data_IF_380553410495
#
_entry.id   IF_380553410495
#
_cell.length_a   1.000
_cell.length_b   1.000
_cell.length_c   1.000
_cell.angle_alpha   90.00
_cell.angle_beta   90.00
_cell.angle_gamma   90.00
#
_symmetry.space_group_name_H-M   'P 1'
#
loop_
_entity.id
_entity.type
_entity.pdbx_description
1 polymer ?
#
# COMPACT_ATOMS: atom_id res chain seq x y z
N UNK A 1 -34.22 49.48 -16.29
CA UNK A 1 -33.28 50.65 -15.45
C UNK A 1 -33.90 50.19 -13.81
N UNK A 2 -32.84 49.79 -13.32
CA UNK A 2 -31.61 50.36 -12.17
C UNK A 2 -31.94 51.38 -11.65
N UNK A 3 -31.83 51.25 -10.01
CA UNK A 3 -30.82 50.73 -9.92
C UNK A 3 -30.78 49.52 -8.54
N UNK A 4 -30.24 48.75 -8.29
CA UNK A 4 -29.84 47.82 -6.93
C UNK A 4 -29.18 48.65 -6.06
N UNK A 5 -29.68 48.56 -4.31
CA UNK A 5 -28.16 48.55 -3.66
C UNK A 5 -28.72 47.78 -2.41
N UNK A 6 -28.54 46.80 -2.51
CA UNK A 6 -28.22 45.85 -0.99
C UNK A 6 -26.59 46.57 -0.37
N UNK A 7 -26.50 47.14 1.39
CA UNK A 7 -25.31 47.01 1.86
C UNK A 7 -24.87 45.55 2.15
N UNK A 8 -24.14 45.17 1.57
CA UNK A 8 -22.45 43.96 1.98
C UNK A 8 -21.87 44.70 3.18
N UNK A 9 -21.81 44.32 4.11
CA UNK A 9 -21.23 44.34 5.13
C UNK A 9 -20.13 43.86 5.11
N UNK A 10 -18.44 44.17 4.05
CA UNK A 10 -17.52 43.44 4.20
C UNK A 10 -16.86 43.09 5.23
N UNK A 11 -16.23 41.78 5.10
CA UNK A 11 -15.30 41.49 6.26
C UNK A 11 -14.06 41.99 5.61
N UNK A 12 -13.02 42.09 6.60
CA UNK A 12 -11.87 43.16 6.49
C UNK A 12 -10.66 41.71 5.44
N UNK A 13 -10.56 42.36 4.52
CA UNK A 13 -9.26 41.46 2.97
C UNK A 13 -8.28 41.77 4.17
N UNK A 14 -7.87 40.62 5.15
CA UNK A 14 -6.73 40.44 5.31
C UNK A 14 -5.89 39.69 4.09
N UNK A 15 -5.05 40.35 3.29
CA UNK A 15 -3.69 40.12 2.77
C UNK A 15 -3.85 41.23 1.47
N UNK A 16 -2.85 42.25 2.06
CA UNK A 16 -2.04 43.41 1.24
C UNK A 16 -1.73 42.64 -0.12
N UNK A 17 -1.97 42.98 -1.67
CA UNK A 17 -1.33 42.50 -2.78
C UNK A 17 -0.24 43.84 -2.70
N UNK A 18 0.75 43.19 -1.85
CA UNK A 18 2.08 44.35 -2.33
C UNK A 18 2.98 42.75 -2.71
N UNK A 19 3.84 43.38 -3.71
CA UNK A 19 4.61 43.01 -4.27
C UNK A 19 6.00 42.32 -2.97
N UNK A 20 5.94 41.12 -2.64
CA UNK A 20 7.11 40.57 -1.78
C UNK A 20 8.19 40.13 -2.37
N UNK A 21 9.84 41.09 -2.86
CA UNK A 21 10.71 40.09 -3.68
C UNK A 21 11.41 39.76 -2.74
N UNK A 22 10.79 37.72 -3.03
CA UNK A 22 11.72 36.49 -2.36
C UNK A 22 12.95 36.25 -3.09
N UNK A 23 13.86 37.37 -3.40
CA UNK A 23 15.48 37.17 -3.19
C UNK A 23 17.04 37.07 -2.46
N UNK A 24 16.06 37.09 -1.12
CA UNK A 24 17.57 36.89 -0.01
C UNK A 24 17.35 35.93 0.98
N UNK A 25 16.57 34.50 0.67
CA UNK A 25 16.57 33.24 1.48
C UNK A 25 17.38 32.07 0.97
N UNK A 26 18.76 32.29 1.33
CA UNK A 26 19.51 30.89 0.35
C UNK A 26 18.81 29.17 0.74
N UNK A 27 17.94 29.04 2.11
CA UNK A 27 17.62 28.07 2.19
C UNK A 27 16.32 27.73 1.34
N UNK A 28 15.37 28.58 1.04
CA UNK A 28 13.71 28.76 0.29
C UNK A 28 14.48 28.89 -0.88
N UNK A 29 14.05 27.44 -1.89
CA UNK A 29 13.72 27.34 -3.22
C UNK A 29 12.55 27.55 -4.15
N UNK A 30 12.54 27.91 -4.99
CA UNK A 30 11.09 28.16 -5.09
C UNK A 30 11.23 27.91 -7.38
N UNK A 31 10.69 26.81 -7.47
CA UNK A 31 11.04 26.27 -9.49
C UNK A 31 10.22 25.98 -9.54
N UNK A 32 9.96 26.97 -10.65
CA UNK A 32 8.45 26.97 -11.73
C UNK A 32 8.74 25.88 -13.25
N UNK A 33 8.02 24.74 -13.02
CA UNK A 33 8.53 24.11 -14.51
C UNK A 33 7.35 24.61 -16.08
N UNK A 34 8.62 25.02 -16.95
CA UNK A 34 7.92 25.39 -18.01
C UNK A 34 7.10 24.20 -18.84
N UNK A 35 5.81 24.69 -19.21
CA UNK A 35 5.05 23.83 -20.28
C UNK A 35 5.62 23.53 -21.71
N UNK A 36 6.54 22.58 -21.36
CA UNK A 36 6.96 21.74 -22.98
C UNK A 36 8.11 20.38 -22.63
N UNK A 37 7.36 19.45 -23.05
CA UNK A 37 8.72 18.16 -23.42
C UNK A 37 7.82 17.02 -23.28
N UNK A 38 7.68 15.84 -23.95
CA UNK A 38 7.06 14.54 -23.69
C UNK A 38 8.45 13.85 -23.90
N UNK A 39 8.71 12.51 -22.66
CA UNK A 39 9.30 11.46 -23.13
C UNK A 39 10.66 11.02 -22.92
N UNK A 40 11.33 9.93 -22.26
CA UNK A 40 12.38 9.17 -22.53
C UNK A 40 13.26 8.96 -20.88
N UNK A 41 12.74 8.01 -19.90
CA UNK A 41 13.04 6.86 -19.12
C UNK A 41 14.25 7.41 -18.15
N UNK A 42 13.93 7.12 -16.70
CA UNK A 42 13.57 7.64 -15.21
C UNK A 42 14.54 8.74 -14.84
N UNK A 43 15.57 8.95 -15.13
CA UNK A 43 17.32 10.15 -14.86
C UNK A 43 17.37 10.57 -16.00
N UNK A 44 16.99 10.26 -17.33
CA UNK A 44 17.90 10.99 -18.40
C UNK A 44 16.48 11.72 -19.02
N UNK A 45 15.32 11.50 -18.07
CA UNK A 45 13.96 12.24 -18.85
C UNK A 45 13.92 13.62 -17.92
N UNK A 46 14.71 13.74 -17.12
CA UNK A 46 15.05 15.14 -16.70
C UNK A 46 15.16 16.38 -17.23
N UNK A 47 14.63 17.09 -17.75
CA UNK A 47 14.40 18.36 -18.31
C UNK A 47 16.12 19.02 -17.51
N UNK A 48 16.84 20.15 -18.29
CA UNK A 48 17.78 20.79 -17.80
C UNK A 48 17.34 21.62 -16.30
N UNK A 49 15.85 22.16 -16.35
CA UNK A 49 15.31 22.51 -14.63
C UNK A 49 14.93 21.56 -13.87
N UNK A 50 14.73 20.80 -14.18
CA UNK A 50 13.97 19.49 -13.17
C UNK A 50 15.59 19.00 -12.73
N UNK A 51 16.74 18.84 -13.36
CA UNK A 51 17.45 18.50 -13.24
C UNK A 51 18.75 18.89 -12.08
N UNK A 52 18.92 20.27 -12.72
CA UNK A 52 19.13 21.06 -11.33
C UNK A 52 18.46 20.94 -9.61
N UNK A 53 17.35 21.03 -9.85
CA UNK A 53 16.66 20.41 -8.56
C UNK A 53 17.30 19.00 -8.24
N UNK A 54 17.03 18.37 -8.66
CA UNK A 54 17.77 17.11 -8.53
C UNK A 54 19.21 17.86 -8.43
N UNK A 55 20.37 17.88 -8.78
CA UNK A 55 21.27 17.68 -8.14
C UNK A 55 21.61 18.37 -6.95
N UNK A 56 20.64 19.56 -6.40
CA UNK A 56 20.95 20.79 -5.78
C UNK A 56 20.95 19.47 -4.49
N UNK A 57 19.67 18.58 -4.51
CA UNK A 57 19.35 18.08 -3.54
C UNK A 57 20.37 16.65 -2.96
N UNK A 58 21.04 16.79 -4.70
CA UNK A 58 21.70 15.27 -3.68
C UNK A 58 23.16 16.00 -3.05
N UNK A 59 23.32 17.24 -3.75
CA UNK A 59 24.52 17.86 -3.08
C UNK A 59 24.63 17.93 -1.41
N UNK A 60 23.05 18.42 -1.36
CA UNK A 60 22.45 18.79 0.23
C UNK A 60 22.65 17.05 1.33
N UNK A 61 21.93 15.87 0.00
CA UNK A 61 22.14 14.56 1.03
C UNK A 61 23.30 14.23 1.32
N UNK A 62 24.35 14.53 0.16
CA UNK A 62 26.11 14.19 0.20
C UNK A 62 26.34 14.92 1.85
N UNK A 63 26.06 16.52 1.73
CA UNK A 63 26.53 17.16 2.63
C UNK A 63 26.10 16.36 4.11
N UNK A 64 24.95 16.02 4.34
CA UNK A 64 24.34 15.47 5.67
C UNK A 64 24.54 14.06 5.76
N UNK A 65 25.25 13.48 4.68
CA UNK A 65 26.24 12.01 5.15
C UNK A 65 27.57 12.92 5.48
N UNK A 66 27.97 13.50 4.85
CA UNK A 66 28.99 13.77 5.39
C UNK A 66 29.29 14.51 6.52
N UNK A 67 28.34 15.29 6.94
CA UNK A 67 28.47 15.83 8.41
C UNK A 67 28.36 14.75 9.45
N UNK A 68 27.54 13.55 9.14
CA UNK A 68 27.71 12.43 10.24
C UNK A 68 28.77 11.72 10.59
N UNK A 69 29.84 12.24 9.31
CA UNK A 69 31.56 11.50 10.17
C UNK A 69 32.33 12.73 10.71
N UNK A 70 31.41 13.62 11.13
CA UNK A 70 32.17 15.31 11.92
C UNK A 70 32.10 16.26 10.68
N UNK A 71 30.94 16.85 10.27
CA UNK A 71 31.26 18.18 9.74
C UNK A 71 30.13 18.64 10.70
N UNK A 72 29.76 20.41 9.89
CA UNK A 72 28.46 21.26 10.89
C UNK A 72 27.47 20.34 9.92
N UNK A 73 26.82 19.97 10.64
CA UNK A 73 24.90 19.40 9.78
C UNK A 73 24.54 20.65 9.17
N UNK A 74 24.15 20.58 7.75
CA UNK A 74 23.44 21.38 6.85
C UNK A 74 22.41 22.17 6.91
N UNK A 75 21.81 23.14 6.92
CA UNK A 75 21.15 23.86 7.33
C UNK A 75 19.60 23.05 6.47
N UNK A 76 18.26 23.16 7.18
CA UNK A 76 17.46 22.64 6.43
C UNK A 76 16.88 23.31 5.00
N UNK A 77 16.82 22.53 4.30
CA UNK A 77 16.49 22.79 3.00
C UNK A 77 14.82 22.77 2.84
N UNK A 78 13.65 23.85 2.35
CA UNK A 78 13.03 23.97 1.99
C UNK A 78 12.65 24.09 -0.29
N UNK A 79 12.00 23.24 -0.64
CA UNK A 79 11.86 23.11 -2.11
C UNK A 79 10.63 23.27 -2.27
N UNK A 80 9.94 24.07 -3.56
CA UNK A 80 8.72 24.45 -3.64
C UNK A 80 8.89 24.31 -4.85
N UNK A 81 8.04 23.09 -5.62
CA UNK A 81 7.82 22.40 -6.97
C UNK A 81 6.74 22.76 -7.88
N UNK A 82 6.40 24.05 -8.24
CA UNK A 82 5.83 24.70 -9.55
C UNK A 82 5.29 24.21 -10.72
N UNK A 83 4.30 24.47 -11.32
CA UNK A 83 3.77 24.55 -12.75
C UNK A 83 2.55 23.99 -12.95
N UNK A 84 2.46 24.10 -14.27
CA UNK A 84 1.17 23.59 -14.45
C UNK A 84 0.68 21.97 -14.54
N UNK A 85 -0.15 22.00 -14.82
CA UNK A 85 -0.93 20.32 -15.00
C UNK A 85 0.05 19.56 -16.15
N UNK A 86 0.75 18.61 -16.50
CA UNK A 86 1.37 17.65 -17.07
C UNK A 86 2.54 18.15 -17.26
N UNK A 87 3.49 19.03 -16.22
CA UNK A 87 4.70 19.60 -16.41
C UNK A 87 5.69 18.53 -16.03
N UNK A 88 5.52 17.05 -15.33
CA UNK A 88 5.97 16.57 -14.84
C UNK A 88 6.49 16.97 -13.47
N UNK A 89 6.02 17.29 -12.48
CA UNK A 89 6.16 17.75 -11.15
C UNK A 89 6.20 16.66 -10.19
N UNK A 90 5.43 15.47 -10.48
CA UNK A 90 5.03 14.09 -9.75
C UNK A 90 6.64 13.17 -10.03
N UNK A 91 7.03 13.47 -11.32
CA UNK A 91 8.30 12.76 -11.93
C UNK A 91 9.65 13.32 -11.01
N UNK A 92 9.40 14.72 -11.32
CA UNK A 92 10.65 15.29 -10.36
C UNK A 92 10.28 14.68 -8.89
N UNK A 93 9.37 15.00 -8.38
CA UNK A 93 9.24 14.53 -6.85
C UNK A 93 9.84 13.27 -6.72
N UNK A 94 9.43 12.08 -7.47
CA UNK A 94 9.63 10.66 -7.39
C UNK A 94 11.09 10.53 -7.26
N UNK A 95 11.58 11.13 -8.47
CA UNK A 95 12.90 10.75 -8.90
C UNK A 95 13.67 11.63 -7.54
N UNK A 96 13.44 12.96 -7.42
CA UNK A 96 14.02 13.56 -6.18
C UNK A 96 14.23 12.66 -4.77
N UNK A 97 13.04 11.96 -4.34
CA UNK A 97 12.76 11.11 -3.48
C UNK A 97 14.04 10.10 -3.31
N UNK A 98 13.75 9.06 -4.35
CA UNK A 98 14.07 8.22 -4.43
C UNK A 98 15.46 8.29 -4.16
N UNK A 99 16.51 9.10 -5.12
CA UNK A 99 18.01 9.47 -4.51
C UNK A 99 18.26 9.85 -3.48
N UNK A 100 17.14 10.52 -2.65
CA UNK A 100 17.14 11.19 -1.21
C UNK A 100 17.28 10.41 -0.59
N UNK A 101 16.47 8.95 -0.35
CA UNK A 101 16.69 7.72 0.31
C UNK A 101 18.06 7.24 -0.04
N UNK A 102 18.32 6.51 -1.31
CA UNK A 102 19.04 5.66 -1.97
C UNK A 102 20.51 6.46 -1.02
N UNK A 103 21.08 7.75 -0.95
CA UNK A 103 21.97 8.48 -0.33
C UNK A 103 21.76 8.66 0.70
N UNK A 104 20.92 8.81 1.46
CA UNK A 104 20.72 9.21 2.78
C UNK A 104 20.82 7.80 3.64
N UNK A 105 20.53 6.67 3.36
CA UNK A 105 20.85 5.42 4.12
C UNK A 105 21.78 4.63 3.70
N UNK A 106 22.70 5.17 3.12
CA UNK A 106 24.16 4.35 2.87
C UNK A 106 24.95 4.51 4.00
N UNK A 107 25.04 4.02 5.05
CA UNK A 107 26.13 3.49 6.24
C UNK A 107 27.20 3.25 5.51
N UNK A 108 28.21 3.64 5.05
CA UNK A 108 29.69 2.68 5.11
C UNK A 108 30.24 1.59 4.47
N UNK A 109 30.19 1.89 3.35
CA UNK A 109 30.61 0.93 2.07
C UNK A 109 30.83 1.67 0.75
N UNK A 110 31.67 1.65 0.36
CA UNK A 110 32.38 2.55 -1.00
C UNK A 110 31.72 1.74 -2.00
N UNK A 111 30.72 2.43 -3.32
CA UNK A 111 30.03 1.14 -4.24
C UNK A 111 31.71 0.90 -4.84
N UNK A 112 31.71 -1.06 -5.16
CA UNK A 112 32.37 -1.54 -6.04
C UNK A 112 32.50 -1.07 -6.96
N UNK A 113 33.28 -0.84 -8.27
CA UNK A 113 33.35 -0.46 -9.53
C UNK A 113 32.88 -2.19 -10.02
N UNK A 114 31.50 -2.21 -10.74
CA UNK A 114 31.16 -3.10 -11.75
C UNK A 114 30.60 -3.98 -11.17
N UNK A 115 29.91 -4.52 -10.87
CA UNK A 115 29.18 -5.94 -10.96
C UNK A 115 27.77 -5.42 -11.59
N UNK A 116 28.31 -5.14 -12.84
CA UNK A 116 26.94 -5.16 -14.05
C UNK A 116 26.74 -6.68 -13.75
N UNK A 117 25.55 -7.01 -12.90
CA UNK A 117 24.42 -8.07 -13.30
C UNK A 117 23.85 -7.91 -14.37
N UNK A 118 24.50 -8.17 -15.83
CA UNK A 118 23.49 -8.22 -16.81
C UNK A 118 22.33 -8.91 -16.46
N UNK A 119 21.54 -7.65 -16.05
CA UNK A 119 19.76 -8.08 -16.91
C UNK A 119 19.64 -8.23 -17.88
N UNK A 120 19.70 -9.85 -17.56
CA UNK A 120 19.26 -10.71 -18.67
C UNK A 120 17.47 -9.84 -19.00
N UNK A 121 17.49 -9.03 -19.81
CA UNK A 121 16.61 -8.33 -20.63
C UNK A 121 15.67 -9.84 -21.28
N UNK A 122 14.94 -10.27 -20.07
CA UNK A 122 13.81 -11.47 -20.27
C UNK A 122 12.72 -10.45 -20.33
N UNK A 123 12.69 -10.57 -21.66
CA UNK A 123 11.50 -9.84 -22.13
C UNK A 123 10.27 -10.59 -21.71
N UNK A 124 10.09 -10.80 -20.74
CA UNK A 124 8.62 -11.73 -19.74
C UNK A 124 7.65 -10.39 -20.19
N UNK A 125 6.99 -11.15 -21.28
CA UNK A 125 5.47 -10.59 -22.06
C UNK A 125 4.38 -10.61 -20.57
N UNK A 126 4.30 -9.27 -20.18
CA UNK A 126 3.51 -9.43 -18.84
C UNK A 126 2.65 -9.89 -19.04
N UNK A 127 1.72 -10.08 -19.98
CA UNK A 127 0.70 -11.02 -20.08
C UNK A 127 0.53 -12.31 -20.12
N UNK A 128 1.62 -12.93 -20.11
CA UNK A 128 2.13 -14.45 -19.81
C UNK A 128 2.80 -14.98 -18.86
N UNK A 129 2.93 -13.66 -17.80
CA UNK A 129 3.29 -14.43 -16.60
C UNK A 129 2.52 -15.32 -15.47
N UNK A 130 1.67 -15.42 -16.10
CA UNK A 130 0.54 -16.50 -15.03
C UNK A 130 0.35 -17.62 -15.72
N UNK A 131 0.68 -17.70 -17.02
CA UNK A 131 -0.06 -18.92 -17.74
C UNK A 131 0.69 -20.08 -17.18
N UNK A 132 0.01 -21.52 -16.65
CA UNK A 132 -0.55 -22.03 -16.15
C UNK A 132 -0.30 -22.38 -14.51
N UNK A 133 -0.36 -21.22 -13.61
CA UNK A 133 -0.29 -20.53 -12.82
C UNK A 133 -2.07 -20.31 -12.10
N UNK A 134 -2.45 -21.12 -10.81
CA UNK A 134 -3.74 -20.28 -9.94
C UNK A 134 -3.15 -19.73 -8.66
N UNK A 135 -4.01 -18.55 -8.58
CA UNK A 135 -4.02 -18.41 -7.51
C UNK A 135 -5.53 -17.98 -7.39
N UNK A 136 -5.34 -17.73 -5.50
CA UNK A 136 -6.67 -17.78 -4.67
C UNK A 136 -6.83 -16.50 -4.05
N UNK A 137 -7.52 -16.03 -3.81
CA UNK A 137 -8.05 -14.74 -3.15
C UNK A 137 -9.10 -14.96 -1.66
N UNK A 138 -8.71 -14.65 -0.82
CA UNK A 138 -9.46 -14.73 0.21
C UNK A 138 -9.50 -13.11 0.91
N UNK A 139 -10.47 -12.61 2.02
CA UNK A 139 -10.53 -12.05 2.99
C UNK A 139 -10.17 -12.27 4.67
N UNK A 140 -9.76 -12.05 5.55
CA UNK A 140 -10.09 -12.58 6.23
C UNK A 140 -9.81 -11.58 7.96
N UNK A 141 -10.56 -11.40 8.89
CA UNK A 141 -10.74 -10.98 9.89
C UNK A 141 -12.02 -9.82 9.95
N UNK A 142 -11.61 -8.87 10.95
CA UNK A 142 -12.05 -7.49 10.62
C UNK A 142 -12.58 -6.92 9.48
N UNK A 143 -13.65 -6.57 8.61
CA UNK A 143 -13.43 -5.79 7.18
C UNK A 143 -13.19 -4.40 7.39
N UNK A 144 -12.47 -4.03 6.38
CA UNK A 144 -12.33 -2.96 6.39
C UNK A 144 -12.68 -2.32 4.63
N UNK A 145 -13.27 -0.71 4.71
CA UNK A 145 -13.39 0.11 3.41
C UNK A 145 -12.17 0.14 2.01
N UNK A 146 -12.35 -0.78 0.99
CA UNK A 146 -10.74 -0.79 0.19
C UNK A 146 -10.81 -2.48 -0.12
N UNK A 147 -11.07 -3.52 0.61
CA UNK A 147 -10.86 -4.59 0.81
C UNK A 147 -11.49 -5.40 -0.71
N UNK A 148 -12.74 -4.77 -0.97
CA UNK A 148 -13.30 -4.89 -2.40
C UNK A 148 -12.41 -4.36 -3.69
N UNK A 149 -11.59 -3.26 -3.51
CA UNK A 149 -10.84 -2.65 -4.59
C UNK A 149 -9.70 -3.68 -4.62
N UNK A 150 -8.81 -3.89 -3.37
CA UNK A 150 -7.74 -4.99 -3.19
C UNK A 150 -8.09 -6.68 -3.72
N UNK A 151 -9.09 -7.23 -4.12
CA UNK A 151 -9.82 -8.30 -4.17
C UNK A 151 -10.02 -7.94 -5.92
N UNK A 152 -10.40 -7.12 -6.04
CA UNK A 152 -10.79 -6.40 -7.73
C UNK A 152 -9.11 -6.51 -8.34
N UNK A 153 -8.48 -5.73 -7.59
CA UNK A 153 -7.16 -5.34 -8.22
C UNK A 153 -6.24 -7.30 -8.72
N UNK A 154 -6.76 -7.86 -7.40
CA UNK A 154 -6.04 -8.97 -7.31
C UNK A 154 -6.23 -9.56 -8.56
N UNK A 155 -7.93 -9.92 -8.83
CA UNK A 155 -8.33 -10.59 -10.13
C UNK A 155 -7.71 -10.29 -10.73
N UNK A 156 -8.18 -9.15 -11.76
CA UNK A 156 -7.87 -8.26 -12.89
C UNK A 156 -6.25 -8.78 -13.20
N UNK A 157 -5.30 -8.54 -12.51
CA UNK A 157 -4.14 -8.43 -12.55
C UNK A 157 -3.44 -10.01 -13.25
N UNK A 158 -4.43 -10.88 -12.12
CA UNK A 158 -4.22 -12.48 -11.94
C UNK A 158 -4.60 -12.60 -13.51
N UNK A 159 -5.61 -12.44 -13.65
CA UNK A 159 -6.73 -12.68 -15.67
C UNK A 159 -5.69 -12.25 -16.59
N UNK A 160 -5.33 -10.96 -16.32
CA UNK A 160 -4.37 -10.29 -17.54
C UNK A 160 -2.88 -10.79 -17.69
N UNK A 161 -2.48 -11.60 -16.45
CA UNK A 161 -0.97 -12.08 -17.04
C UNK A 161 -1.21 -13.31 -17.00
N UNK A 162 -2.34 -14.02 -17.42
CA UNK A 162 -2.83 -15.43 -17.80
C UNK A 162 -2.99 -16.44 -16.67
N UNK A 163 -3.07 -16.20 -15.48
CA UNK A 163 -3.02 -16.81 -14.01
C UNK A 163 -4.89 -17.18 -14.04
N UNK A 164 -4.89 -18.13 -13.66
CA UNK A 164 -6.61 -18.97 -13.18
C UNK A 164 -6.39 -18.09 -11.60
N UNK A 165 -7.91 -17.71 -11.39
CA UNK A 165 -7.73 -16.70 -10.56
C UNK A 165 -8.98 -17.20 -9.91
N UNK A 166 -8.99 -17.45 -8.14
CA UNK A 166 -10.29 -18.09 -7.56
C UNK A 166 -10.65 -17.12 -6.32
N UNK A 167 -11.52 -17.17 -6.12
CA UNK A 167 -12.58 -16.71 -4.74
C UNK A 167 -12.13 -17.63 -3.76
N UNK A 168 -12.39 -17.26 -2.63
CA UNK A 168 -12.74 -18.14 -0.98
C UNK A 168 -13.56 -17.10 -0.38
N UNK A 169 -14.54 -17.71 -0.18
CA UNK A 169 -15.31 -17.00 0.49
C UNK A 169 -15.39 -17.28 2.33
N UNK A 170 -15.79 -16.59 2.54
CA UNK A 170 -15.82 -16.84 4.42
C UNK A 170 -14.90 -16.92 5.25
N UNK A 171 -13.38 -16.15 3.98
CA UNK A 171 -12.27 -16.26 4.46
C UNK A 171 -11.73 -17.56 4.60
N UNK A 172 -11.08 -18.09 5.99
CA UNK A 172 -10.27 -19.18 6.15
C UNK A 172 -11.43 -20.17 6.27
N UNK A 173 -12.57 -20.02 7.19
CA UNK A 173 -13.82 -21.00 7.04
C UNK A 173 -13.72 -21.73 5.69
N UNK A 174 -14.30 -20.68 4.79
CA UNK A 174 -14.74 -20.98 3.36
C UNK A 174 -13.39 -22.27 2.75
N UNK A 175 -11.84 -21.72 2.71
CA UNK A 175 -11.28 -22.63 2.52
C UNK A 175 -10.75 -23.84 3.45
N UNK A 176 -11.29 -23.72 4.56
CA UNK A 176 -11.43 -25.12 5.13
C UNK A 176 -12.54 -25.91 4.88
N UNK A 177 -13.81 -25.96 4.27
CA UNK A 177 -14.99 -26.17 4.31
C UNK A 177 -14.95 -26.45 1.79
N UNK A 178 -14.12 -25.72 1.79
CA UNK A 178 -13.70 -26.23 0.20
C UNK A 178 -15.19 -26.11 -0.45
N UNK A 179 -15.24 -27.07 -1.68
CA UNK A 179 -16.33 -26.96 -2.65
C UNK A 179 -16.70 -25.73 -2.86
N UNK A 180 -18.12 -25.12 -3.15
CA UNK A 180 -18.68 -24.10 -3.68
C UNK A 180 -18.26 -22.63 -3.00
N UNK A 181 -17.24 -23.01 -1.72
CA UNK A 181 -16.67 -21.88 -0.94
C UNK A 181 -15.71 -21.35 -1.95
N UNK A 182 -14.93 -22.04 -2.56
CA UNK A 182 -13.90 -22.00 -3.71
C UNK A 182 -14.48 -21.60 -5.04
N UNK A 183 -14.41 -20.56 -5.75
CA UNK A 183 -15.18 -20.57 -7.23
C UNK A 183 -14.08 -19.14 -7.98
N UNK A 184 -14.27 -20.01 -9.29
CA UNK A 184 -13.55 -19.32 -10.30
C UNK A 184 -13.86 -17.41 -10.24
N UNK A 185 -12.65 -16.95 -10.59
CA UNK A 185 -12.88 -15.45 -10.69
C UNK A 185 -13.08 -14.93 -12.44
N UNK A 186 -13.71 -14.23 -12.37
CA UNK A 186 -13.98 -13.85 -14.02
C UNK A 186 -13.76 -12.15 -13.92
N UNK A 187 -13.41 -11.91 -15.34
CA UNK A 187 -13.61 -10.70 -15.73
C UNK A 187 -14.56 -9.82 -14.91
N UNK A 188 -15.58 -10.13 -15.41
CA UNK A 188 -17.29 -9.55 -15.05
C UNK A 188 -17.70 -9.07 -13.45
N UNK A 189 -16.97 -10.81 -12.99
CA UNK A 189 -17.60 -10.82 -11.15
C UNK A 189 -16.53 -9.39 -9.76
N UNK A 190 -15.86 -8.65 -10.44
CA UNK A 190 -15.09 -7.72 -10.07
C UNK A 190 -15.75 -6.51 -10.41
N UNK A 191 -16.35 -6.21 -11.59
CA UNK A 191 -16.93 -4.96 -11.93
C UNK A 191 -17.37 -4.20 -11.04
N UNK A 192 -18.13 -4.43 -9.94
CA UNK A 192 -18.73 -3.17 -9.38
C UNK A 192 -18.24 -3.61 -8.09
N UNK A 193 -17.40 -3.87 -7.50
CA UNK A 193 -16.46 -4.33 -6.12
C UNK A 193 -15.97 -2.97 -5.67
N UNK A 194 -15.52 -2.01 -6.63
CA UNK A 194 -14.87 -0.67 -6.24
C UNK A 194 -15.55 0.38 -5.85
N UNK A 195 -16.93 0.58 -5.54
CA UNK A 195 -17.67 1.61 -5.15
C UNK A 195 -18.28 0.49 -3.59
N UNK A 196 -17.86 -0.56 -3.31
CA UNK A 196 -18.96 -1.38 -2.46
C UNK A 196 -18.06 -1.30 -1.51
N UNK A 197 -18.48 -1.33 0.48
CA UNK A 197 -18.21 -1.61 1.01
C UNK A 197 -18.13 -2.75 1.87
N UNK A 198 -17.01 -2.58 2.69
CA UNK A 198 -16.86 -4.57 3.43
C UNK A 198 -16.14 -5.57 2.62
N UNK A 199 -16.52 -6.43 2.53
CA UNK A 199 -15.57 -7.59 1.36
C UNK A 199 -17.40 -8.07 0.96
N UNK A 200 -17.17 -8.35 -0.45
CA UNK A 200 -18.20 -9.22 -1.16
C UNK A 200 -17.95 -10.65 -1.04
N UNK A 201 -16.54 -11.07 -0.77
CA UNK A 201 -16.62 -12.52 -0.80
C UNK A 201 -16.65 -13.09 0.87
N UNK A 202 -16.98 -11.76 1.70
CA UNK A 202 -17.36 -12.39 2.97
C UNK A 202 -15.92 -12.52 4.10
N UNK A 203 -15.94 -12.09 5.24
CA UNK A 203 -14.97 -12.82 6.11
C UNK A 203 -15.50 -13.33 7.39
N UNK A 204 -15.02 -14.55 7.47
CA UNK A 204 -15.00 -15.35 8.95
C UNK A 204 -14.41 -15.66 9.88
N UNK A 205 -14.51 -15.82 11.42
CA UNK A 205 -13.62 -16.26 12.23
C UNK A 205 -13.83 -17.76 12.04
N UNK A 206 -12.61 -18.18 11.96
CA UNK A 206 -12.37 -20.15 11.43
C UNK A 206 -11.41 -20.30 13.13
N UNK A 207 -12.22 -21.45 13.69
CA UNK A 207 -11.84 -22.10 14.84
C UNK A 207 -10.98 -23.27 14.23
N UNK A 208 -11.66 -23.65 13.10
CA UNK A 208 -10.89 -25.19 12.36
C UNK A 208 -9.53 -24.88 11.81
N UNK A 209 -9.12 -23.74 11.58
CA UNK A 209 -8.28 -23.25 10.83
C UNK A 209 -6.95 -23.12 11.91
N UNK A 210 -7.20 -23.21 13.27
CA UNK A 210 -6.19 -22.91 14.11
C UNK A 210 -5.87 -24.34 14.79
N UNK A 211 -6.54 -25.16 14.30
CA UNK A 211 -5.91 -27.04 14.49
C UNK A 211 -5.49 -27.12 13.32
N UNK A 212 -3.92 -28.23 13.01
CA UNK A 212 -3.74 -28.87 12.32
C UNK A 212 -4.51 -29.98 10.96
N UNK A 213 -6.05 -30.39 12.07
CA UNK A 213 -6.53 -31.47 10.85
C UNK A 213 -7.64 -30.15 9.84
N UNK A 214 -7.90 -28.66 10.49
CA UNK A 214 -8.57 -27.93 9.52
C UNK A 214 -7.37 -27.17 8.65
N UNK A 215 -5.81 -27.20 8.97
CA UNK A 215 -5.10 -26.51 7.87
C UNK A 215 -4.98 -27.67 6.58
N UNK A 216 -4.71 -29.30 7.49
CA UNK A 216 -4.85 -30.32 6.85
C UNK A 216 -5.76 -30.22 5.27
N UNK A 217 -7.02 -29.92 6.23
CA UNK A 217 -8.57 -29.91 4.83
C UNK A 217 -8.18 -28.93 3.67
N UNK A 218 -8.09 -27.50 4.59
CA UNK A 218 -7.51 -26.62 3.42
C UNK A 218 -6.37 -26.71 2.28
N UNK A 219 -5.07 -27.29 3.27
CA UNK A 219 -4.42 -27.62 1.77
C UNK A 219 -4.70 -29.00 0.81
N UNK A 220 -5.50 -29.86 1.73
CA UNK A 220 -6.16 -30.56 0.28
C UNK A 220 -6.82 -30.23 -0.32
N UNK A 221 -8.17 -29.19 -0.38
CA UNK A 221 -8.69 -28.41 -1.29
C UNK A 221 -7.92 -27.52 -2.16
N UNK A 222 -6.87 -26.97 -1.86
CA UNK A 222 -6.13 -25.99 -2.56
C UNK A 222 -5.56 -27.08 -3.62
N UNK A 223 -4.91 -28.04 -3.15
CA UNK A 223 -4.03 -28.82 -3.85
C UNK A 223 -4.46 -29.98 -5.06
N UNK A 224 -6.12 -29.85 -4.75
CA UNK A 224 -7.31 -30.74 -5.97
C UNK A 224 -7.24 -30.13 -6.65
N UNK A 225 -7.33 -28.55 -6.19
CA UNK A 225 -7.24 -27.34 -7.48
C UNK A 225 -6.46 -26.66 -7.95
N UNK A 226 -5.39 -27.18 -8.03
CA UNK A 226 -3.58 -26.86 -8.10
C UNK A 226 -3.34 -25.51 -7.76
N UNK A 227 -3.83 -24.90 -7.04
CA UNK A 227 -3.73 -23.70 -6.26
C UNK A 227 -2.33 -23.60 -5.38
N UNK A 228 -1.44 -23.28 -6.11
CA UNK A 228 0.01 -22.80 -5.19
C UNK A 228 0.59 -21.58 -4.74
N UNK A 229 -0.78 -20.69 -5.48
CA UNK A 229 -0.56 -19.24 -4.85
C UNK A 229 -1.61 -18.21 -4.09
N UNK A 230 -1.80 -18.07 -3.06
CA UNK A 230 -2.58 -17.39 -2.31
C UNK A 230 -2.41 -16.08 -1.83
N UNK A 231 -3.08 -14.97 -2.08
CA UNK A 231 -3.16 -13.80 -1.04
C UNK A 231 -4.43 -13.57 -0.68
N UNK A 232 -3.95 -13.27 0.64
CA UNK A 232 -4.54 -13.10 1.72
C UNK A 232 -4.44 -11.86 2.51
N UNK A 233 -5.97 -10.97 2.41
CA UNK A 233 -6.08 -9.68 2.49
C UNK A 233 -6.85 -9.78 3.91
N UNK A 234 -6.26 -8.78 4.88
CA UNK A 234 -6.86 -9.07 5.94
C UNK A 234 -5.75 -8.02 7.42
N UNK A 235 -6.08 -8.17 8.71
CA UNK A 235 -5.12 -7.70 9.83
C UNK A 235 -4.05 -8.37 10.50
N UNK A 236 -3.38 -8.34 11.13
CA UNK A 236 -2.07 -9.00 11.43
C UNK A 236 -2.27 -10.69 11.95
N UNK A 237 -3.36 -10.66 12.31
CA UNK A 237 -3.79 -12.16 12.64
C UNK A 237 -3.94 -13.19 11.87
N UNK A 238 -4.74 -12.79 10.37
CA UNK A 238 -4.90 -13.22 9.25
C UNK A 238 -3.56 -13.34 9.00
N UNK A 239 -2.67 -12.36 8.75
CA UNK A 239 -1.47 -12.72 8.47
C UNK A 239 -0.71 -13.51 8.49
N UNK A 240 -0.36 -13.47 10.36
CA UNK A 240 0.58 -14.48 10.99
C UNK A 240 -0.17 -15.94 10.97
N UNK A 241 -1.74 -16.06 10.65
CA UNK A 241 -2.32 -17.70 10.11
C UNK A 241 -1.68 -17.72 8.95
N UNK A 242 -1.58 -17.23 8.11
CA UNK A 242 -1.05 -17.54 6.10
C UNK A 242 0.49 -17.94 6.39
N UNK A 243 1.18 -16.89 7.44
CA UNK A 243 2.81 -17.18 7.54
C UNK A 243 3.19 -18.58 8.16
N UNK A 244 1.94 -19.20 9.28
CA UNK A 244 1.56 -20.47 9.71
C UNK A 244 1.68 -21.59 8.89
N UNK A 245 0.80 -21.07 8.20
CA UNK A 245 -0.03 -22.53 6.97
C UNK A 245 1.22 -22.43 5.87
N UNK A 246 2.15 -21.62 5.63
CA UNK A 246 3.07 -21.70 4.32
C UNK A 246 3.97 -22.83 5.09
N UNK A 247 4.41 -22.01 6.26
CA UNK A 247 5.65 -22.98 7.08
C UNK A 247 5.36 -24.20 7.71
N UNK A 248 4.13 -24.70 7.56
CA UNK A 248 3.84 -26.04 7.91
C UNK A 248 3.51 -27.00 6.52
N UNK A 249 2.93 -26.33 5.02
CA UNK A 249 2.91 -26.62 3.89
C UNK A 249 3.10 -28.48 3.63
N UNK A 250 4.56 -28.42 4.02
CA UNK A 250 5.35 -29.58 3.05
C UNK A 250 5.46 -30.33 4.15
N UNK A 251 4.64 -30.43 5.64
CA UNK A 251 4.34 -31.29 6.12
C UNK A 251 2.65 -31.70 6.40
N UNK A 252 2.09 -30.60 5.98
CA UNK A 252 0.59 -30.82 5.54
C UNK A 252 0.26 -31.93 3.90
N UNK A 253 1.55 -31.48 3.21
CA UNK A 253 1.46 -32.36 1.89
C UNK A 253 1.73 -33.47 2.79
N UNK A 254 2.96 -34.13 3.49
CA UNK A 254 2.92 -35.65 3.92
C UNK A 254 1.89 -36.47 4.51
N UNK A 255 1.10 -35.44 5.22
CA UNK A 255 -0.14 -35.91 6.09
C UNK A 255 -1.16 -36.66 5.06
N UNK A 256 -1.46 -35.36 3.92
CA UNK A 256 -2.01 -35.77 3.02
C UNK A 256 -1.87 -37.13 1.76
N UNK A 257 -0.66 -37.15 1.56
CA UNK A 257 -0.27 -38.46 0.36
C UNK A 257 -0.32 -39.82 1.43
N UNK A 258 -0.09 -39.39 2.78
CA UNK A 258 0.11 -40.81 3.74
C UNK A 258 -1.52 -41.13 4.18
N UNK A 259 -2.30 -40.45 4.12
CA UNK A 259 -3.78 -40.45 4.12
C UNK A 259 -4.19 -41.24 2.81
N UNK A 260 -3.81 -40.90 1.82
CA UNK A 260 -4.36 -41.39 0.63
C UNK A 260 -5.46 -40.27 -0.02
N UNK A 261 -5.71 -39.03 0.41
CA UNK A 261 -6.19 -38.20 0.27
C UNK A 261 -5.75 -37.41 -1.03
N UNK A 262 -4.76 -37.39 -1.25
CA UNK A 262 -3.91 -36.55 -2.54
C UNK A 262 -2.95 -37.56 -3.09
N UNK A 263 -2.57 -37.51 -4.39
CA UNK A 263 -1.41 -38.37 -4.97
C UNK A 263 -0.31 -37.80 -5.11
N UNK A 264 0.94 -38.79 -4.73
CA UNK A 264 2.69 -38.02 -4.97
C UNK A 264 2.40 -37.20 -6.13
N UNK A 265 1.91 -37.28 -7.49
CA UNK A 265 2.45 -36.07 -8.77
C UNK A 265 1.27 -34.85 -8.38
N UNK A 266 0.13 -34.34 -7.70
CA UNK A 266 -0.49 -33.48 -6.86
C UNK A 266 0.38 -32.69 -5.97
N UNK A 267 1.03 -33.33 -5.16
CA UNK A 267 1.83 -33.08 -3.94
C UNK A 267 2.75 -32.41 -4.89
N UNK A 268 3.56 -32.91 -5.29
CA UNK A 268 4.78 -33.05 -6.10
C UNK A 268 4.42 -31.00 -6.94
N UNK A 269 3.41 -31.34 -7.57
CA UNK A 269 2.80 -30.29 -8.32
C UNK A 269 2.54 -28.76 -7.81
N UNK A 270 2.34 -29.45 -6.31
CA UNK A 270 1.70 -28.49 -5.30
C UNK A 270 2.66 -28.29 -4.06
N UNK A 271 4.33 -28.41 -4.67
CA UNK A 271 4.98 -28.74 -3.09
C UNK A 271 5.85 -28.00 -2.06
N UNK A 272 5.41 -26.16 -3.06
CA UNK A 272 5.53 -24.68 -2.72
C UNK A 272 4.15 -24.14 -2.48
N UNK A 273 3.75 -23.57 -1.21
CA UNK A 273 2.84 -22.23 -1.09
C UNK A 273 3.13 -21.28 -1.39
N UNK A 274 3.45 -20.11 -2.12
CA UNK A 274 3.52 -18.95 -2.45
C UNK A 274 2.42 -17.95 -1.50
N UNK A 275 2.97 -16.93 -0.75
CA UNK A 275 1.80 -16.33 -0.21
C UNK A 275 2.09 -15.09 -0.46
N UNK A 276 0.96 -13.71 -0.38
CA UNK A 276 1.49 -12.07 -0.20
C UNK A 276 0.30 -12.30 0.64
N UNK A 277 0.65 -11.02 1.19
CA UNK A 277 -0.49 -10.51 1.97
C UNK A 277 -0.40 -9.11 2.10
N UNK A 278 -1.96 -8.72 2.32
CA UNK A 278 -2.33 -6.92 1.92
C UNK A 278 -2.88 -7.18 3.30
N UNK A 279 -2.55 -6.19 3.88
CA UNK A 279 -3.23 -5.45 5.34
C UNK A 279 -4.56 -4.59 4.94
N UNK A 280 -5.31 -4.98 5.52
CA UNK A 280 -6.79 -4.12 5.53
C UNK A 280 -7.13 -4.53 7.24
N UNK A 281 -7.02 -3.13 7.31
CA UNK A 281 -6.97 -2.60 8.65
C UNK A 281 -7.76 -1.59 9.05
N UNK A 282 -8.52 -1.19 10.05
CA UNK A 282 -9.09 0.49 10.26
C UNK A 282 -7.86 0.93 11.11
N UNK A 283 -7.26 0.44 12.00
CA UNK A 283 -6.44 0.70 13.59
C UNK A 283 -5.40 0.93 12.68
N UNK A 284 -4.77 0.77 11.28
CA UNK A 284 -3.40 1.43 10.94
C UNK A 284 -2.10 0.61 12.15
N UNK A 285 -2.50 0.30 12.68
CA UNK A 285 -1.96 -0.66 13.73
C UNK A 285 -0.57 -2.06 12.98
N UNK A 286 -0.33 -2.29 11.44
CA UNK A 286 0.68 -2.77 11.06
C UNK A 286 1.95 -2.48 10.90
N UNK A 287 2.95 -2.98 11.62
CA UNK A 287 4.36 -2.77 11.25
C UNK A 287 4.82 -2.73 9.99
N UNK A 288 5.52 -1.69 9.12
CA UNK A 288 6.31 -1.98 8.11
C UNK A 288 5.62 -1.41 7.20
N UNK A 289 4.82 -0.85 6.86
CA UNK A 289 3.64 -0.31 6.15
C UNK A 289 3.45 1.29 6.83
N UNK A 290 3.21 2.95 6.01
CA UNK A 290 2.57 3.78 6.55
C UNK A 290 1.18 3.68 6.34
N UNK A 291 0.40 3.19 6.01
CA UNK A 291 -0.95 3.23 5.89
C UNK A 291 -1.42 1.78 5.52
N UNK A 292 -2.54 1.22 6.42
CA UNK A 292 -3.47 -0.02 6.17
C UNK A 292 -4.91 0.43 5.23
N UNK A 293 -5.35 -0.71 4.45
CA UNK A 293 -6.26 -0.49 3.60
C UNK A 293 -7.57 0.05 4.34
N UNK A 294 -8.18 0.73 4.51
CA UNK A 294 -9.47 1.17 5.36
C UNK A 294 -9.32 2.46 6.38
N UNK A 295 -7.96 2.57 6.61
CA UNK A 295 -7.32 3.53 7.62
C UNK A 295 -8.16 4.94 6.95
N UNK A 296 -7.81 5.94 5.76
CA UNK A 296 -7.77 7.03 5.38
C UNK A 296 -9.96 6.67 5.49
N UNK A 297 -10.75 5.72 5.19
CA UNK A 297 -11.92 5.65 5.11
C UNK A 297 -12.75 5.67 6.41
N UNK A 298 -11.93 4.88 7.16
CA UNK A 298 -12.36 5.25 9.20
C UNK A 298 -12.17 6.65 9.46
N UNK A 299 -10.94 6.96 9.47
CA UNK A 299 -11.26 8.29 9.33
C UNK A 299 -11.94 9.52 9.07
N UNK A 300 -12.13 9.29 7.64
CA UNK A 300 -13.39 9.86 7.20
C UNK A 300 -14.77 10.40 7.90
N UNK A 301 -14.91 8.70 7.96
CA UNK A 301 -16.15 8.53 9.00
C UNK A 301 -16.61 9.07 10.24
N UNK A 302 -15.13 9.13 10.54
CA UNK A 302 -14.92 9.72 11.99
C UNK A 302 -15.11 11.21 12.14
N UNK A 303 -14.61 11.91 11.45
CA UNK A 303 -14.64 13.32 10.74
C UNK A 303 -16.13 13.91 9.90
N UNK A 304 -16.92 13.49 9.92
CA UNK A 304 -17.99 13.49 9.47
C UNK A 304 -19.07 13.58 10.47
N UNK A 305 -19.24 12.99 11.53
CA UNK A 305 -19.44 12.33 12.85
C UNK A 305 -19.07 13.98 13.64
N UNK A 306 -18.21 14.14 13.84
CA UNK A 306 -17.21 15.23 14.39
C UNK A 306 -18.10 16.64 14.19
N UNK A 307 -17.77 16.75 12.73
CA UNK A 307 -18.88 17.95 11.49
C UNK A 307 -19.96 18.32 11.99
N UNK A 308 -20.53 16.90 11.93
CA UNK A 308 -22.44 17.27 11.98
C UNK A 308 -22.50 17.29 13.74
N UNK A 309 -21.88 17.14 14.80
CA UNK A 309 -21.88 17.28 16.36
C UNK A 309 -21.05 19.03 16.47
N UNK A 310 -20.38 18.46 15.93
CA UNK A 310 -20.13 20.67 16.07
C UNK A 310 -21.05 21.83 16.03
N UNK A 311 -21.61 21.83 15.14
CA UNK A 311 -23.01 22.64 15.27
C UNK A 311 -24.42 23.01 16.24
N UNK A 312 -23.98 21.97 16.47
CA UNK A 312 -24.99 21.48 18.35
C UNK A 312 -24.02 22.16 19.45
N UNK A 313 -22.86 21.51 19.43
CA UNK A 313 -22.07 21.61 20.62
C UNK A 313 -21.66 23.08 20.87
N UNK A 314 -21.96 23.85 19.46
CA UNK A 314 -21.53 25.55 19.40
C UNK A 314 -22.84 26.23 20.36
N UNK A 315 -23.87 25.64 19.47
CA UNK A 315 -25.36 26.28 19.49
C UNK A 315 -25.53 26.03 21.49
N UNK A 316 -25.34 25.23 21.88
CA UNK A 316 -25.63 24.79 23.00
C UNK A 316 -24.74 24.81 24.51
N UNK A 317 -23.47 25.42 23.98
CA UNK A 317 -22.53 25.10 24.84
C UNK A 317 -22.09 23.78 25.42
N UNK A 318 -22.39 22.21 24.81
CA UNK A 318 -22.10 21.86 25.15
C UNK A 318 -20.75 21.05 25.03
N UNK A 319 -20.38 20.07 26.21
CA UNK A 319 -19.06 19.35 25.97
C UNK A 319 -19.49 17.49 25.42
N UNK A 320 -19.01 17.08 24.54
CA UNK A 320 -19.30 15.82 24.08
C UNK A 320 -18.08 15.09 23.99
N UNK A 321 -18.23 14.16 24.43
CA UNK A 321 -16.85 12.65 24.61
C UNK A 321 -17.56 11.70 23.20
N UNK A 322 -16.38 11.40 22.39
CA UNK A 322 -16.66 10.80 21.10
C UNK A 322 -15.76 9.82 21.50
N UNK A 323 -15.84 8.12 21.66
CA UNK A 323 -15.42 7.13 21.83
C UNK A 323 -15.18 6.47 20.31
N UNK A 324 -14.01 6.59 19.76
CA UNK A 324 -14.03 5.78 18.41
C UNK A 324 -12.80 4.64 18.78
N UNK A 325 -13.37 4.24 17.38
CA UNK A 325 -12.50 2.70 17.03
C UNK A 325 -10.83 2.74 17.06
N UNK A 326 -10.08 2.12 17.66
CA UNK A 326 -8.78 1.95 17.45
C UNK A 326 -7.83 0.73 18.39
N UNK A 327 -7.48 -0.25 17.90
CA UNK A 327 -6.98 -1.20 18.31
C UNK A 327 -5.14 -0.55 19.04
N UNK A 328 -5.24 -1.20 20.53
CA UNK A 328 -3.99 -0.49 20.73
C UNK A 328 -2.40 -0.44 19.75
N UNK A 329 -2.50 0.62 19.20
CA UNK A 329 -1.66 1.09 18.71
C UNK A 329 -0.46 1.32 20.02
N UNK A 330 0.92 -0.05 19.83
CA UNK A 330 1.80 0.05 20.31
C UNK A 330 2.96 0.50 20.29
N UNK A 331 2.44 1.77 20.59
CA UNK A 331 4.10 2.83 21.06
C UNK A 331 4.96 2.33 21.19
N UNK A 332 5.83 1.87 20.59
CA UNK A 332 7.61 1.23 21.11
C UNK A 332 8.03 2.67 21.46
N UNK A 333 8.36 2.76 23.07
CA UNK A 333 8.82 3.91 23.63
C UNK A 333 10.32 3.66 23.13
N UNK A 334 10.83 4.59 23.31
CA UNK A 334 12.19 5.20 22.93
C UNK A 334 13.58 4.40 24.04
N UNK A 335 13.32 3.11 23.28
CA UNK A 335 14.50 1.66 23.99
C UNK A 335 14.41 0.50 23.10
N UNK A 336 13.36 0.63 22.10
CA UNK A 336 13.30 -0.91 21.17
C UNK A 336 13.72 -0.11 20.12
N UNK A 337 14.73 -1.01 19.13
CA UNK A 337 15.21 -0.39 17.93
C UNK A 337 14.65 -1.22 17.05
N UNK A 338 13.18 -0.35 16.54
CA UNK A 338 12.53 -0.40 15.67
C UNK A 338 11.60 0.94 15.41
N UNK A 339 12.83 1.67 14.58
CA UNK A 339 12.35 3.27 14.53
C UNK A 339 10.95 3.37 13.31
N UNK A 340 9.66 3.29 14.23
CA UNK A 340 8.53 3.90 13.30
C UNK A 340 8.50 5.68 13.04
N UNK A 341 8.76 6.00 11.80
CA UNK A 341 7.92 7.32 11.36
C UNK A 341 6.68 7.35 11.32
N UNK A 342 5.57 8.18 11.85
CA UNK A 342 4.41 8.53 11.05
C UNK A 342 4.80 9.25 9.63
#
# INVERSE_FOLDING_TARGET
>A
MMDEHCEEQAFPQLFPTEEFGFQDLPWLWIVDLPSYLRSVSQVRSLNTQQRMVYDHVQDWCQKVVKSRKAGPKPEPMQIFVTGGAGTGKSHVISAVYQMAIRTLQCEGHPPSPAGIMQQQDISVEATKMGVGRSIAVLTSGGDAQGMNAAVRATVRVGLYTGAKVFFIHEGYQGLVDGGDNICPATWESVSMMLQLGGTMIGSARCQDFRTKEGRTKAACNLVKLGITNLCVIGGDGSLTGADQFRTEWSELLAILVKAGKVTAEEAKCSSHLNIVGMVGSIDNDFCGTDMTIGTDSALHRIMEVVDAITTTAQSHQRTFILEVMGSALRVSGPGDSAGLWC
#
